data_IF_262103722347
#
_entry.id   IF_262103722347
#
_cell.length_a   1.000
_cell.length_b   1.000
_cell.length_c   1.000
_cell.angle_alpha   90.00
_cell.angle_beta   90.00
_cell.angle_gamma   90.00
#
_symmetry.space_group_name_H-M   'P 1'
#
loop_
_entity.id
_entity.type
_entity.pdbx_description
1 polymer ?
#
# COMPACT_ATOMS: atom_id res chain seq x y z
N UNK A 1 -0.54 4.14 2.94
CA UNK A 1 0.28 3.69 1.87
C UNK A 1 -0.38 4.47 0.39
N UNK A 2 -1.29 4.06 0.04
CA UNK A 2 -2.07 4.57 -1.17
C UNK A 2 -2.11 6.30 -1.09
N UNK A 3 -2.64 6.38 -0.19
CA UNK A 3 -2.65 8.49 -0.45
C UNK A 3 -0.87 8.70 -0.52
N UNK A 4 0.28 8.69 -0.22
CA UNK A 4 1.39 8.65 0.09
C UNK A 4 2.07 8.19 -1.54
N UNK A 5 1.64 7.31 -1.92
CA UNK A 5 2.10 7.19 -2.82
C UNK A 5 1.29 8.07 -4.18
N UNK A 6 0.34 8.61 -4.00
CA UNK A 6 -0.56 9.45 -5.05
C UNK A 6 -0.11 10.95 -4.71
N UNK A 7 0.42 11.00 -3.59
CA UNK A 7 0.91 12.53 -3.35
C UNK A 7 2.53 12.59 -4.21
N UNK A 8 3.00 11.11 -3.90
CA UNK A 8 4.40 11.15 -5.03
C UNK A 8 3.96 11.44 -6.53
N UNK A 9 3.11 10.93 -6.59
CA UNK A 9 2.56 11.04 -8.33
C UNK A 9 2.64 12.38 -8.73
N UNK A 10 1.39 13.04 -8.07
CA UNK A 10 1.42 14.72 -8.21
C UNK A 10 2.48 15.32 -8.31
N UNK A 11 3.24 15.08 -6.88
CA UNK A 11 4.51 15.98 -7.10
C UNK A 11 5.42 15.80 -8.42
N UNK A 12 5.71 14.40 -8.37
CA UNK A 12 7.19 14.10 -9.30
C UNK A 12 6.31 14.62 -11.07
N UNK A 13 5.42 13.71 -11.09
CA UNK A 13 4.36 14.13 -13.11
C UNK A 13 3.93 15.36 -12.94
N UNK A 14 3.29 15.53 -12.17
CA UNK A 14 1.81 16.76 -12.34
C UNK A 14 2.20 18.38 -11.70
N UNK A 15 3.42 18.27 -10.82
CA UNK A 15 4.38 19.12 -10.30
C UNK A 15 3.24 19.96 -9.07
N UNK A 16 2.15 19.56 -8.73
CA UNK A 16 0.97 20.39 -7.96
C UNK A 16 1.52 19.17 -6.47
N UNK A 17 0.84 20.28 -5.63
CA UNK A 17 1.01 19.78 -4.22
C UNK A 17 -0.59 19.51 -3.45
N UNK A 18 -0.30 18.65 -2.28
CA UNK A 18 -2.14 18.25 -2.15
C UNK A 18 -2.57 19.86 -1.13
N UNK A 19 -3.55 19.71 -0.79
CA UNK A 19 -3.92 20.69 -0.55
C UNK A 19 -4.38 20.15 1.28
N UNK A 20 -3.64 20.58 2.32
CA UNK A 20 -4.16 20.06 3.27
C UNK A 20 -5.37 19.92 3.89
N UNK A 21 -6.46 19.87 3.43
CA UNK A 21 -7.47 20.02 3.65
C UNK A 21 -8.49 18.80 2.62
N UNK A 22 -7.57 18.47 1.39
CA UNK A 22 -7.67 17.30 0.63
C UNK A 22 -7.62 16.05 1.44
N UNK A 23 -6.26 16.04 1.57
CA UNK A 23 -5.24 14.74 1.93
C UNK A 23 -6.27 14.43 3.81
N UNK A 24 -7.29 15.09 4.75
CA UNK A 24 -7.65 14.88 5.81
C UNK A 24 -9.33 14.72 4.97
N UNK A 25 -9.75 14.87 4.08
CA UNK A 25 -10.68 14.65 3.69
C UNK A 25 -10.54 12.86 3.16
N UNK A 26 -10.12 12.51 2.59
CA UNK A 26 -9.43 11.36 1.57
C UNK A 26 -9.90 10.06 3.55
N UNK A 27 -8.86 10.92 4.28
CA UNK A 27 -8.40 9.91 5.12
C UNK A 27 -9.68 9.88 6.21
N UNK A 28 -10.70 10.91 6.20
CA UNK A 28 -11.72 11.20 7.18
C UNK A 28 -12.58 9.89 6.34
N UNK A 29 -13.19 9.69 5.15
CA UNK A 29 -13.65 9.10 4.63
C UNK A 29 -13.64 7.65 4.88
N UNK A 30 -12.06 7.29 4.63
CA UNK A 30 -11.86 5.78 5.09
C UNK A 30 -11.94 5.45 6.36
N UNK A 31 -12.00 6.49 7.18
CA UNK A 31 -11.77 6.05 8.73
C UNK A 31 -13.29 6.00 8.86
N UNK A 32 -14.33 7.08 8.24
CA UNK A 32 -15.59 6.66 8.40
C UNK A 32 -16.24 5.46 7.37
N UNK A 33 -15.78 4.92 6.20
CA UNK A 33 -16.13 3.59 5.86
C UNK A 33 -15.88 2.37 6.61
N UNK A 34 -14.52 2.65 7.35
CA UNK A 34 -14.21 1.69 8.50
C UNK A 34 -14.91 1.27 9.82
N UNK A 35 -15.75 2.48 10.23
CA UNK A 35 -16.24 2.79 11.21
C UNK A 35 -17.88 1.87 11.00
N UNK A 36 -18.33 2.64 10.02
CA UNK A 36 -19.42 1.79 9.65
C UNK A 36 -19.62 0.13 9.32
N UNK A 37 -18.17 0.00 9.00
CA UNK A 37 -18.14 -1.56 8.18
C UNK A 37 -17.96 -2.11 9.79
N UNK A 38 -17.34 -1.52 10.98
CA UNK A 38 -17.09 -2.21 12.33
C UNK A 38 -18.46 -2.10 12.74
N UNK A 39 -19.42 -1.39 12.81
CA UNK A 39 -20.92 -1.33 13.40
C UNK A 39 -21.70 -2.74 12.33
N UNK A 40 -21.72 -2.51 11.15
CA UNK A 40 -22.49 -3.32 10.51
C UNK A 40 -22.58 -5.19 10.54
N UNK A 41 -20.91 -5.09 10.59
CA UNK A 41 -20.41 -6.63 10.94
C UNK A 41 -20.74 -7.09 11.50
N UNK A 42 -20.55 -7.11 13.10
CA UNK A 42 -21.20 -7.42 14.85
C UNK A 42 -22.85 -7.60 14.85
N UNK A 43 -23.29 -6.49 14.43
CA UNK A 43 -24.79 -6.32 14.45
C UNK A 43 -25.42 -7.52 13.27
N UNK A 44 -24.98 -8.06 12.69
CA UNK A 44 -24.88 -8.80 11.77
C UNK A 44 -24.30 -10.56 11.93
N UNK A 45 -24.10 -10.60 12.78
CA UNK A 45 -23.17 -11.58 13.07
C UNK A 45 -22.14 -12.70 12.29
N UNK A 46 -21.62 -11.64 11.62
CA UNK A 46 -20.53 -11.68 10.59
C UNK A 46 -19.20 -11.80 10.92
N UNK A 47 -19.01 -12.13 12.22
CA UNK A 47 -17.78 -12.85 12.78
C UNK A 47 -17.80 -14.14 12.95
N UNK A 48 -16.69 -14.31 12.74
CA UNK A 48 -15.97 -15.78 13.09
C UNK A 48 -15.26 -15.97 13.46
N UNK A 49 -14.47 -16.69 15.13
CA UNK A 49 -13.17 -17.13 15.59
C UNK A 49 -12.88 -17.86 15.32
N UNK A 50 -11.28 -17.67 14.95
CA UNK A 50 -10.31 -18.46 13.88
C UNK A 50 -10.33 -19.65 15.64
N UNK A 51 -9.75 -21.01 14.81
CA UNK A 51 -9.16 -21.74 15.92
C UNK A 51 -7.97 -21.57 16.93
N UNK A 52 -7.19 -20.25 16.48
CA UNK A 52 -6.40 -19.74 17.33
C UNK A 52 -6.98 -19.20 18.35
N UNK A 53 -8.01 -18.53 18.41
CA UNK A 53 -9.06 -17.76 19.55
C UNK A 53 -8.30 -16.86 19.17
N UNK A 54 -7.12 -15.97 18.69
CA UNK A 54 -6.16 -14.72 18.94
C UNK A 54 -7.25 -13.87 18.15
N UNK A 55 -7.95 -13.62 17.00
CA UNK A 55 -8.78 -12.49 16.41
C UNK A 55 -10.13 -12.77 15.93
N UNK A 56 -10.71 -12.13 15.57
CA UNK A 56 -12.29 -12.43 14.77
C UNK A 56 -11.94 -11.95 12.63
N UNK A 57 -12.52 -13.00 12.45
CA UNK A 57 -12.37 -12.88 10.78
C UNK A 57 -13.84 -12.47 10.56
N UNK A 58 -13.94 -12.52 9.42
CA UNK A 58 -15.19 -11.97 8.76
C UNK A 58 -15.67 -13.34 8.09
N UNK A 59 -16.68 -13.63 8.50
CA UNK A 59 -17.64 -15.07 8.01
C UNK A 59 -17.91 -15.05 6.94
N UNK A 60 -17.32 -14.93 5.78
CA UNK A 60 -18.29 -14.61 4.47
C UNK A 60 -19.43 -15.95 3.87
N UNK A 61 -19.43 -17.23 5.09
CA UNK A 61 -20.68 -17.13 4.48
C UNK A 61 -22.36 -17.10 5.35
N UNK A 62 -21.99 -15.95 5.83
CA UNK A 62 -23.11 -14.91 6.68
C UNK A 62 -22.89 -13.58 5.65
N UNK A 63 -23.98 -13.60 5.63
CA UNK A 63 -24.50 -12.29 4.80
C UNK A 63 -24.26 -10.63 5.37
N UNK A 64 -23.49 -10.43 6.66
CA UNK A 64 -22.99 -9.59 7.78
C UNK A 64 -21.42 -9.71 6.82
N UNK A 65 -20.70 -10.89 7.41
CA UNK A 65 -19.50 -10.68 6.83
C UNK A 65 -19.00 -11.03 5.53
N UNK A 66 -20.10 -11.68 4.92
CA UNK A 66 -19.40 -11.46 3.15
C UNK A 66 -19.46 -9.23 3.36
N UNK A 67 -21.01 -8.76 3.74
CA UNK A 67 -20.60 -7.58 2.68
C UNK A 67 -19.52 -6.83 3.33
N UNK A 68 -19.21 -7.15 4.60
CA UNK A 68 -18.06 -6.80 5.41
C UNK A 68 -16.81 -6.30 5.13
N UNK A 69 -16.77 -8.00 4.55
CA UNK A 69 -15.39 -8.31 3.74
C UNK A 69 -15.43 -7.68 2.23
N UNK A 70 -16.46 -7.80 1.56
CA UNK A 70 -16.76 -7.01 0.45
C UNK A 70 -16.25 -5.22 0.91
N UNK A 71 -16.67 -4.80 1.59
CA UNK A 71 -16.31 -2.99 1.65
C UNK A 71 -15.29 -3.30 2.26
N UNK A 72 -14.23 -3.74 3.24
CA UNK A 72 -12.72 -3.85 3.48
C UNK A 72 -12.23 -4.53 2.00
N UNK A 73 -12.30 -5.49 1.49
CA UNK A 73 -11.65 -5.82 -0.11
C UNK A 73 -11.89 -4.40 -0.90
N UNK A 74 -12.93 -3.76 -1.17
CA UNK A 74 -12.90 -2.34 -1.81
C UNK A 74 -12.24 -1.44 -1.62
N UNK A 75 -12.52 -1.26 -0.35
CA UNK A 75 -11.29 -0.21 0.74
C UNK A 75 -9.47 -0.25 0.19
N UNK A 76 -9.03 -1.58 0.52
CA UNK A 76 -8.40 -2.02 0.51
C UNK A 76 -7.70 -2.31 -1.15
N UNK A 77 -8.78 -2.68 -2.08
CA UNK A 77 -8.53 -2.98 -3.41
C UNK A 77 -8.53 -1.33 -4.01
N UNK A 78 -8.72 -0.43 -3.99
CA UNK A 78 -8.76 0.95 -4.25
C UNK A 78 -6.99 1.85 -4.11
N UNK A 79 -7.12 1.13 -2.90
CA UNK A 79 -5.63 1.88 -1.96
C UNK A 79 -4.41 1.23 -2.77
N UNK A 80 -4.68 -0.01 -2.95
CA UNK A 80 -3.84 -0.80 -4.06
C UNK A 80 -3.58 -0.52 -5.60
N UNK A 81 -4.78 -0.46 -5.86
CA UNK A 81 -5.04 0.22 -7.25
C UNK A 81 -4.21 1.54 -7.55
N UNK A 82 -4.67 2.75 -6.71
CA UNK A 82 -3.92 3.59 -6.58
C UNK A 82 -2.12 3.75 -6.93
N UNK A 83 -1.71 3.11 -5.95
CA UNK A 83 -0.15 1.97 -5.42
C UNK A 83 0.18 1.71 -6.91
N UNK A 84 -0.16 0.74 -7.36
CA UNK A 84 0.20 0.57 -8.62
C UNK A 84 0.20 1.47 -9.86
N UNK A 85 -0.98 1.87 -9.94
CA UNK A 85 -1.50 3.12 -11.24
C UNK A 85 -0.46 4.46 -10.95
N UNK A 86 -0.07 4.85 -9.73
CA UNK A 86 0.94 5.99 -9.58
C UNK A 86 2.08 5.57 -9.26
N UNK A 87 2.64 4.57 -9.30
CA UNK A 87 4.14 4.30 -9.05
C UNK A 87 4.46 3.54 -10.58
N UNK A 88 3.46 2.77 -11.61
CA UNK A 88 3.58 3.22 -13.11
C UNK A 88 3.57 4.37 -13.80
N UNK A 89 2.74 5.34 -13.49
CA UNK A 89 2.61 6.60 -14.21
C UNK A 89 4.04 7.33 -13.78
N UNK A 90 4.75 7.61 -12.33
CA UNK A 90 5.87 7.88 -12.39
C UNK A 90 7.17 7.23 -12.94
N UNK A 91 7.32 5.73 -13.21
CA UNK A 91 8.05 5.33 -13.88
C UNK A 91 7.82 5.84 -15.53
N UNK A 92 7.07 5.44 -16.30
CA UNK A 92 6.37 6.35 -17.56
C UNK A 92 7.38 7.60 -18.03
N UNK A 93 7.03 8.49 -16.80
CA UNK A 93 7.27 9.91 -16.87
C UNK A 93 8.61 10.07 -16.97
N UNK A 94 9.29 9.40 -15.80
CA UNK A 94 10.47 9.41 -15.59
C UNK A 94 11.46 9.26 -16.69
N UNK A 95 10.96 8.13 -17.21
CA UNK A 95 11.25 7.27 -18.84
C UNK A 95 11.47 8.53 -19.31
N UNK A 96 10.38 9.14 -19.55
CA UNK A 96 10.18 10.38 -20.94
C UNK A 96 10.59 11.30 -20.59
N UNK A 97 11.31 12.05 -19.24
CA UNK A 97 12.14 13.03 -19.22
C UNK A 97 13.14 12.75 -19.53
N UNK A 98 13.96 11.65 -18.63
CA UNK A 98 14.97 11.46 -19.13
C UNK A 98 15.50 11.06 -20.72
N UNK A 99 14.96 10.76 -21.57
CA UNK A 99 15.21 10.78 -23.05
C UNK A 99 14.83 12.51 -23.59
N UNK A 100 14.25 12.93 -22.96
CA UNK A 100 14.27 14.21 -23.61
C UNK A 100 15.24 15.12 -22.83
N UNK A 101 15.70 15.04 -21.68
CA UNK A 101 16.67 15.48 -21.02
C UNK A 101 18.27 15.27 -21.80
N UNK A 102 18.22 13.75 -22.16
CA UNK A 102 19.54 13.03 -23.18
C UNK A 102 19.38 14.19 -24.72
N UNK A 103 18.22 14.12 -25.36
CA UNK A 103 18.41 14.56 -26.68
C UNK A 103 18.23 16.36 -26.27
N UNK A 104 18.12 17.31 -25.59
CA UNK A 104 18.45 18.79 -25.27
C UNK A 104 19.37 18.70 -24.50
N UNK A 105 20.00 18.51 -23.98
CA UNK A 105 21.03 18.96 -22.99
C UNK A 105 22.43 18.06 -23.26
N UNK A 106 22.42 16.94 -24.16
CA UNK A 106 23.46 16.26 -24.89
C UNK A 106 24.77 15.73 -23.84
N UNK A 107 23.58 15.23 -22.85
CA UNK A 107 24.31 14.43 -21.19
C UNK A 107 24.56 13.31 -21.70
N UNK A 108 25.44 12.72 -21.14
CA UNK A 108 26.03 11.21 -21.23
C UNK A 108 24.97 10.32 -20.77
N UNK A 109 24.80 9.36 -21.81
CA UNK A 109 23.62 8.52 -21.54
C UNK A 109 23.58 7.77 -20.36
N UNK A 110 25.03 6.84 -20.62
CA UNK A 110 25.30 5.87 -19.66
C UNK A 110 24.89 6.45 -17.83
N UNK A 111 25.61 7.74 -17.50
CA UNK A 111 24.88 8.12 -16.01
C UNK A 111 23.56 8.57 -15.61
N UNK A 112 23.00 9.01 -16.62
CA UNK A 112 21.52 9.24 -16.72
C UNK A 112 20.77 8.25 -16.60
N UNK A 113 21.09 7.16 -17.14
CA UNK A 113 20.19 5.96 -17.24
C UNK A 113 20.52 5.23 -16.21
N UNK A 114 21.51 5.26 -15.35
CA UNK A 114 22.04 4.76 -13.79
C UNK A 114 21.16 5.17 -13.16
N UNK A 115 21.04 6.70 -13.04
CA UNK A 115 20.06 7.43 -11.78
C UNK A 115 18.51 7.09 -12.12
N UNK A 116 18.31 6.89 -13.47
CA UNK A 116 16.54 6.21 -13.39
C UNK A 116 16.53 5.23 -13.48
N UNK A 117 17.24 4.42 -13.65
CA UNK A 117 17.65 2.80 -13.28
C UNK A 117 17.26 2.98 -11.74
N UNK A 118 17.84 3.73 -11.46
CA UNK A 118 18.13 3.24 -9.77
C UNK A 118 16.87 3.62 -8.79
N UNK A 119 15.60 4.99 -9.73
CA UNK A 119 14.37 5.79 -9.34
C UNK A 119 13.85 4.50 -9.33
N UNK A 120 13.61 3.96 -10.85
CA UNK A 120 12.45 3.24 -11.51
C UNK A 120 12.79 1.62 -10.30
N UNK A 121 13.67 0.98 -10.17
CA UNK A 121 13.97 -0.53 -9.11
C UNK A 121 13.31 0.65 -7.83
N UNK A 122 13.86 1.31 -7.22
CA UNK A 122 13.31 1.84 -5.96
C UNK A 122 11.68 1.52 -6.08
N UNK A 123 11.36 2.35 -6.59
CA UNK A 123 9.56 2.82 -7.00
C UNK A 123 9.30 1.08 -7.39
N UNK A 124 9.66 0.04 -8.50
CA UNK A 124 9.14 -1.11 -8.09
C UNK A 124 9.38 -2.03 -7.28
N UNK A 125 10.67 -1.65 -6.59
CA UNK A 125 10.73 -2.58 -5.37
C UNK A 125 9.70 -2.34 -4.20
N UNK A 126 9.55 -1.01 -4.15
CA UNK A 126 8.29 -0.48 -3.50
C UNK A 126 7.00 -1.66 -3.52
N UNK A 127 6.06 -0.75 -5.02
CA UNK A 127 5.37 -1.54 -5.79
C UNK A 127 5.26 -3.22 -5.22
N UNK A 128 6.15 -4.12 -5.60
CA UNK A 128 6.40 -5.55 -5.46
C UNK A 128 6.37 -5.74 -3.94
N UNK A 129 7.15 -5.00 -2.92
CA UNK A 129 6.64 -5.40 -1.83
C UNK A 129 5.09 -4.41 -1.25
N UNK A 130 4.84 -3.82 -1.37
CA UNK A 130 3.36 -3.62 -1.27
C UNK A 130 2.70 -4.78 -1.33
N UNK A 131 2.55 -5.22 -2.69
CA UNK A 131 1.46 -6.07 -3.14
C UNK A 131 1.85 -7.46 -2.72
N UNK A 132 3.15 -8.18 -2.33
CA UNK A 132 3.54 -9.64 -2.05
C UNK A 132 2.63 -9.38 -0.46
N UNK A 133 2.76 -8.23 0.07
CA UNK A 133 2.06 -8.39 1.65
C UNK A 133 0.82 -8.25 1.51
N UNK A 134 0.14 -7.50 0.69
CA UNK A 134 -1.00 -7.07 0.94
C UNK A 134 -1.99 -8.03 -0.10
N UNK A 135 -1.51 -8.44 -1.33
CA UNK A 135 -2.15 -8.85 -2.20
C UNK A 135 -2.71 -10.38 -2.27
N UNK A 136 -1.55 -10.69 -1.50
CA UNK A 136 -2.22 -12.29 -1.26
C UNK A 136 -3.54 -12.21 -0.32
N UNK A 137 -3.42 -11.26 0.70
CA UNK A 137 -4.50 -11.08 1.66
C UNK A 137 -5.78 -10.81 1.13
N UNK A 138 -5.64 -9.68 0.38
CA UNK A 138 -6.44 -9.59 -0.88
C UNK A 138 -7.34 -10.52 -1.30
N UNK A 139 -6.26 -11.46 -2.02
CA UNK A 139 -6.42 -11.99 -2.87
C UNK A 139 -7.13 -13.14 -2.49
N UNK A 140 -6.94 -14.24 -1.57
CA UNK A 140 -7.30 -15.03 -0.22
C UNK A 140 -8.63 -14.47 -0.06
N UNK A 141 -9.04 -13.72 0.51
CA UNK A 141 -10.32 -12.68 0.60
C UNK A 141 -11.43 -12.59 -0.92
N UNK A 142 -10.98 -12.33 -1.56
CA UNK A 142 -11.34 -12.30 -3.19
C UNK A 142 -11.57 -13.77 -3.26
N UNK A 143 -10.98 -14.90 -3.23
CA UNK A 143 -11.53 -16.12 -3.35
C UNK A 143 -12.42 -16.80 -2.33
N UNK A 144 -12.17 -16.32 -0.89
CA UNK A 144 -13.15 -16.31 0.23
C UNK A 144 -14.70 -16.43 -0.16
N UNK A 145 -15.04 -15.55 -0.38
CA UNK A 145 -16.41 -14.88 -1.36
C UNK A 145 -17.14 -16.06 -2.03
N UNK A 146 -16.49 -16.53 -3.10
CA UNK A 146 -16.89 -17.80 -3.70
C UNK A 146 -17.03 -19.02 -3.02
N UNK A 147 -15.77 -19.12 -2.26
CA UNK A 147 -15.09 -20.98 -1.78
C UNK A 147 -15.34 -20.39 -0.28
N UNK A 148 -16.11 -20.30 0.71
CA UNK A 148 -15.78 -20.11 2.02
C UNK A 148 -15.05 -21.09 2.75
N UNK A 149 -15.05 -22.22 2.50
CA UNK A 149 -14.13 -23.35 2.89
C UNK A 149 -12.54 -23.35 3.10
N UNK A 150 -12.60 -21.86 2.33
CA UNK A 150 -10.52 -22.08 2.10
C UNK A 150 -10.05 -21.29 3.46
N UNK A 151 -10.87 -20.79 4.19
CA UNK A 151 -10.18 -20.45 5.38
C UNK A 151 -10.09 -21.17 6.00
N UNK A 152 -8.69 -21.86 5.98
CA UNK A 152 -8.41 -22.93 6.97
C UNK A 152 -6.94 -22.76 7.87
N UNK A 153 -6.80 -23.09 9.23
CA UNK A 153 -5.51 -23.02 9.59
C UNK A 153 -4.50 -22.76 9.02
N UNK A 154 -4.05 -23.39 7.76
CA UNK A 154 -3.08 -23.08 6.90
C UNK A 154 -2.82 -21.76 5.98
N UNK A 155 -4.20 -21.81 5.42
CA UNK A 155 -4.42 -20.26 4.49
C UNK A 155 -4.04 -18.96 5.56
N UNK A 156 -4.84 -19.27 7.32
CA UNK A 156 -4.77 -18.25 7.95
C UNK A 156 -3.54 -17.72 8.09
N UNK A 157 -2.34 -19.05 7.84
CA UNK A 157 -0.99 -18.84 8.60
C UNK A 157 -0.25 -18.28 6.94
N UNK A 158 -0.40 -18.65 6.58
CA UNK A 158 0.06 -17.91 5.45
C UNK A 158 -0.68 -16.40 4.97
N UNK A 159 -1.41 -16.19 5.27
CA UNK A 159 -2.10 -14.40 5.42
C UNK A 159 -1.55 -13.79 6.50
N UNK A 160 -1.36 -14.13 7.52
CA UNK A 160 -0.85 -13.59 8.10
C UNK A 160 0.98 -13.87 8.83
N UNK A 161 1.37 -14.59 7.85
CA UNK A 161 2.89 -14.30 7.17
C UNK A 161 3.28 -13.29 6.64
N UNK A 162 2.50 -13.05 5.67
CA UNK A 162 2.33 -12.28 4.31
C UNK A 162 2.11 -10.57 5.08
N UNK A 163 0.87 -10.45 5.89
CA UNK A 163 0.30 -8.97 6.33
C UNK A 163 0.73 -8.37 7.01
N UNK A 164 1.57 -9.02 8.77
CA UNK A 164 2.48 -8.97 9.83
C UNK A 164 3.37 -8.08 9.08
N UNK A 165 4.39 -8.44 8.19
CA UNK A 165 5.36 -8.03 7.77
C UNK A 165 5.26 -6.44 6.95
N UNK A 166 3.54 -6.28 7.02
CA UNK A 166 3.55 -5.24 6.45
C UNK A 166 3.43 -3.88 6.94
N UNK A 167 3.64 -3.51 8.46
CA UNK A 167 4.02 -2.54 9.01
C UNK A 167 5.22 -2.19 8.73
N UNK A 168 6.31 -3.29 9.15
CA UNK A 168 7.87 -3.17 9.30
C UNK A 168 8.47 -2.32 7.96
N UNK A 169 7.52 -3.34 7.19
CA UNK A 169 7.89 -3.10 5.22
C UNK A 169 7.23 -1.57 5.28
N UNK A 170 6.02 -1.17 5.48
CA UNK A 170 6.16 0.02 5.05
C UNK A 170 6.82 1.16 5.92
N UNK A 171 7.45 0.62 7.20
CA UNK A 171 8.36 1.57 7.82
C UNK A 171 9.59 1.97 6.85
N UNK A 172 10.06 0.76 6.84
CA UNK A 172 11.13 0.94 5.96
C UNK A 172 11.32 1.33 4.70
N UNK A 173 10.27 1.16 3.77
CA UNK A 173 9.74 2.02 2.49
C UNK A 173 9.63 3.23 2.43
N UNK A 174 8.69 4.04 3.88
CA UNK A 174 8.70 5.18 4.13
C UNK A 174 10.52 5.72 4.67
N UNK A 175 11.19 5.53 5.42
CA UNK A 175 12.91 5.26 5.23
C UNK A 175 13.24 6.00 4.57
N UNK A 176 13.46 5.06 3.67
CA UNK A 176 14.50 4.94 1.99
C UNK A 176 13.43 5.92 1.16
N UNK A 177 12.32 6.29 1.55
CA UNK A 177 11.42 7.23 1.00
C UNK A 177 12.01 9.09 1.30
N UNK A 178 12.20 9.19 2.40
CA UNK A 178 12.61 10.18 3.17
C UNK A 178 13.74 10.15 3.93
N UNK A 179 14.99 10.57 3.31
CA UNK A 179 16.41 10.10 3.97
C UNK A 179 16.11 11.11 5.10
N UNK A 180 15.50 12.56 5.07
CA UNK A 180 15.45 13.42 6.38
C UNK A 180 14.97 12.63 7.28
N UNK A 181 13.79 11.39 7.10
CA UNK A 181 13.18 10.92 8.88
C UNK A 181 14.52 9.98 8.96
N UNK A 182 14.82 10.00 7.88
CA UNK A 182 16.63 8.79 8.65
C UNK A 182 17.39 9.58 9.25
N UNK A 183 17.25 10.27 8.98
CA UNK A 183 18.71 11.17 9.75
C UNK A 183 17.69 11.97 10.86
N UNK A 184 16.72 12.12 11.07
CA UNK A 184 16.24 12.66 12.25
C UNK A 184 16.25 10.91 13.22
N UNK A 185 15.26 9.97 13.06
CA UNK A 185 15.86 8.55 13.40
C UNK A 185 17.23 8.24 14.23
N UNK A 186 18.20 8.36 13.31
CA UNK A 186 19.73 8.37 13.97
C UNK A 186 20.08 8.76 14.83
N UNK A 187 19.92 10.59 14.55
CA UNK A 187 19.43 11.59 15.82
C UNK A 187 19.29 10.79 17.22
N UNK A 188 18.27 10.83 17.25
CA UNK A 188 17.19 10.10 18.21
C UNK A 188 17.50 9.22 18.84
N UNK A 189 18.46 8.10 18.50
CA UNK A 189 19.07 6.84 18.33
C UNK A 189 20.54 7.40 18.69
N UNK A 190 20.57 8.64 18.84
CA UNK A 190 22.30 9.24 19.12
C UNK A 190 23.29 8.62 17.95
N UNK A 191 23.25 8.02 17.19
CA UNK A 191 23.83 7.37 15.86
C UNK A 191 24.15 8.99 15.26
N UNK A 192 25.73 9.14 15.35
CA UNK A 192 26.59 10.82 14.53
C UNK A 192 25.85 10.64 13.39
N UNK A 193 25.14 11.73 12.85
CA UNK A 193 24.50 11.75 11.64
C UNK A 193 25.56 12.83 11.15
N UNK A 194 26.29 12.34 10.11
CA UNK A 194 26.86 13.23 8.89
C UNK A 194 25.97 13.32 7.79
#
# INVERSE_FOLDING_TARGET
MGIISFERCLKIVFEREYSYKFYISILFSFFVVSVINAIITPLNNGFFILPNAIYCLFDPSKTGGLIGSIITGLSCGTAYSMIIICYLTICVHRRSESQKAQLELGLDPAKVKQAVNTTIIKSLSIMVASLSTSGVYVSIMVISWFHPAIFTNLTDMIQVFFIEPQMIINVIILLNLKPELWKGLKKLFGFCSE
#
